data_IF_819950238253
#
_entry.id   IF_819950238253
#
_cell.length_a   1.000
_cell.length_b   1.000
_cell.length_c   1.000
_cell.angle_alpha   90.00
_cell.angle_beta   90.00
_cell.angle_gamma   90.00
#
_symmetry.space_group_name_H-M   'P 1'
#
loop_
_entity.id
_entity.type
_entity.pdbx_description
1 polymer ?
#
# COMPACT_ATOMS: atom_id res chain seq x y z
N UNK A 1 0.45 -13.92 -8.67
CA UNK A 1 -0.35 -13.58 -9.66
C UNK A 1 0.41 -12.49 -10.55
N UNK A 2 -0.18 -12.63 -12.10
CA UNK A 2 0.57 -11.75 -12.90
C UNK A 2 -0.43 -10.57 -13.47
N UNK A 3 0.61 -9.58 -13.22
CA UNK A 3 0.42 -8.42 -13.89
C UNK A 3 -0.23 -8.55 -15.40
N UNK A 4 -1.62 -7.61 -15.67
CA UNK A 4 -2.10 -7.63 -17.24
C UNK A 4 -2.40 -5.72 -16.90
N UNK A 5 -1.89 -4.78 -18.02
CA UNK A 5 -2.06 -3.68 -18.06
C UNK A 5 -3.57 -3.27 -18.42
N UNK A 6 -4.48 -4.24 -19.29
CA UNK A 6 -6.02 -3.85 -19.37
C UNK A 6 -6.61 -4.43 -18.09
N UNK A 7 -6.28 -4.79 -16.59
CA UNK A 7 -6.48 -4.96 -15.24
C UNK A 7 -5.46 -4.86 -14.35
N UNK A 8 -5.29 -3.68 -14.40
CA UNK A 8 -3.75 -3.04 -13.85
C UNK A 8 -3.56 -2.85 -11.98
N UNK A 9 -4.81 -3.97 -11.42
CA UNK A 9 -5.02 -3.26 -9.97
C UNK A 9 -4.69 -5.15 -9.35
N UNK A 10 -3.38 -4.58 -8.53
CA UNK A 10 -3.02 -5.95 -8.08
C UNK A 10 -3.92 -6.27 -6.63
N UNK A 11 -4.58 -7.32 -6.34
CA UNK A 11 -5.33 -7.82 -4.65
C UNK A 11 -4.70 -8.01 -4.02
N UNK A 12 -4.37 -8.11 -2.58
CA UNK A 12 -4.43 -8.86 -1.21
C UNK A 12 -5.59 -10.51 -1.48
N UNK A 13 -5.07 -11.31 -0.86
CA UNK A 13 -6.04 -12.09 -0.49
C UNK A 13 -7.07 -12.00 -0.05
N UNK A 14 -7.09 -10.99 1.25
CA UNK A 14 -8.14 -10.87 2.01
C UNK A 14 -8.93 -9.40 1.28
N UNK A 15 -8.46 -9.24 0.36
CA UNK A 15 -8.76 -7.51 -0.72
C UNK A 15 -8.87 -6.43 0.52
N UNK A 16 -8.44 -6.45 1.01
CA UNK A 16 -8.17 -5.11 1.86
C UNK A 16 -6.82 -4.11 1.62
N UNK A 17 -5.90 -4.81 0.81
CA UNK A 17 -5.18 -3.99 -0.29
C UNK A 17 -5.28 -4.21 -1.45
N UNK A 18 -5.33 -2.94 -2.18
CA UNK A 18 -4.82 -3.02 -3.50
C UNK A 18 -3.64 -1.76 -3.88
N UNK A 19 -3.51 -2.38 -5.25
CA UNK A 19 -2.24 -1.60 -5.59
C UNK A 19 -2.91 -1.44 -7.49
N UNK A 20 -3.14 -0.12 -7.80
CA UNK A 20 -2.85 -0.26 -9.32
C UNK A 20 -1.70 0.35 -9.94
N UNK A 21 -1.15 -0.28 -10.71
CA UNK A 21 0.00 -0.09 -11.56
C UNK A 21 -0.07 0.61 -13.09
N UNK A 22 0.48 1.76 -13.53
CA UNK A 22 0.59 1.94 -14.80
C UNK A 22 0.74 1.29 -15.82
N UNK A 23 -0.19 1.30 -16.75
CA UNK A 23 -0.19 0.01 -18.37
C UNK A 23 1.24 -0.02 -18.41
N UNK A 24 1.60 1.11 -18.36
CA UNK A 24 3.03 0.73 -18.52
C UNK A 24 4.45 0.85 -17.40
N UNK A 25 4.02 0.91 -16.50
CA UNK A 25 4.78 0.31 -14.83
C UNK A 25 5.58 -0.76 -14.82
N UNK A 26 4.63 -2.01 -15.85
CA UNK A 26 5.33 -3.34 -15.74
C UNK A 26 4.92 -3.78 -17.38
N UNK A 27 6.02 -5.23 -17.54
CA UNK A 27 5.57 -5.59 -18.53
C UNK A 27 4.46 -6.66 -18.57
N UNK A 28 3.37 -7.18 -19.24
CA UNK A 28 2.46 -7.87 -19.28
C UNK A 28 2.85 -9.03 -18.97
N UNK A 29 2.46 -9.99 -17.51
CA UNK A 29 2.77 -11.15 -17.37
C UNK A 29 3.96 -11.43 -16.13
N UNK A 30 4.31 -10.33 -15.81
CA UNK A 30 5.32 -9.83 -14.87
C UNK A 30 4.66 -10.31 -13.40
N UNK A 31 5.37 -11.37 -12.64
CA UNK A 31 5.18 -12.19 -11.86
C UNK A 31 4.97 -11.03 -10.86
N UNK A 32 3.65 -10.83 -9.74
CA UNK A 32 3.75 -10.24 -8.77
C UNK A 32 3.25 -11.10 -7.10
N UNK A 33 3.82 -11.04 -6.22
CA UNK A 33 3.47 -11.34 -4.63
C UNK A 33 2.92 -10.57 -4.28
N UNK A 34 2.13 -10.61 -3.37
CA UNK A 34 1.48 -9.74 -2.56
C UNK A 34 1.15 -10.35 -0.88
N UNK A 35 1.99 -9.63 0.35
CA UNK A 35 2.21 -10.28 1.38
C UNK A 35 1.83 -9.20 2.56
N UNK A 36 0.94 -9.94 3.27
CA UNK A 36 0.52 -9.27 4.85
C UNK A 36 1.34 -9.57 5.45
N UNK A 37 2.54 -8.92 6.59
CA UNK A 37 3.45 -9.17 7.46
C UNK A 37 3.01 -8.91 8.50
N UNK A 38 3.66 -9.38 9.87
CA UNK A 38 3.37 -9.33 11.07
C UNK A 38 4.91 -8.16 11.65
N UNK A 39 4.56 -7.51 12.82
CA UNK A 39 5.75 -6.36 12.70
C UNK A 39 6.37 -5.62 11.59
N UNK A 40 6.66 -4.15 12.32
CA UNK A 40 7.28 -3.23 11.26
C UNK A 40 8.10 -2.60 12.36
N UNK A 41 9.24 -1.87 11.51
CA UNK A 41 10.25 -0.73 12.31
C UNK A 41 9.27 -0.07 12.97
N UNK A 42 9.33 0.58 13.52
CA UNK A 42 8.86 2.01 13.96
C UNK A 42 8.88 3.51 13.38
N UNK A 43 10.36 3.19 13.07
CA UNK A 43 11.20 4.60 12.38
C UNK A 43 10.31 5.28 11.78
N UNK A 44 10.23 6.71 11.39
CA UNK A 44 9.80 7.67 10.96
C UNK A 44 8.47 7.82 11.15
N UNK A 45 7.67 6.57 12.15
CA UNK A 45 6.39 6.64 12.48
C UNK A 45 6.23 7.65 13.61
N UNK A 46 4.70 8.30 13.91
CA UNK A 46 4.38 8.85 15.09
C UNK A 46 4.66 7.98 16.68
N UNK A 47 5.15 8.35 17.75
CA UNK A 47 5.66 7.63 18.94
C UNK A 47 4.41 6.93 19.19
N UNK A 48 3.27 7.42 19.82
CA UNK A 48 1.96 6.77 20.32
C UNK A 48 1.42 6.08 18.19
N UNK A 49 1.99 4.84 17.99
CA UNK A 49 1.20 4.34 16.61
C UNK A 49 0.37 3.27 16.68
N UNK A 50 -1.14 3.80 16.64
CA UNK A 50 -2.17 2.88 16.67
C UNK A 50 -2.60 2.61 15.24
N UNK A 51 -1.24 1.49 14.24
CA UNK A 51 -1.75 0.70 12.81
C UNK A 51 -3.07 0.22 12.82
N UNK A 52 -3.97 0.73 12.15
CA UNK A 52 -5.31 0.20 11.83
C UNK A 52 -5.69 -0.96 10.51
N UNK A 53 -4.83 -0.30 9.81
CA UNK A 53 -4.45 -1.46 8.38
C UNK A 53 -2.85 -1.35 8.01
N UNK A 54 -2.81 -2.99 7.49
CA UNK A 54 -1.35 -3.04 7.22
C UNK A 54 -0.30 -3.84 8.33
N UNK A 55 0.82 -4.04 8.06
CA UNK A 55 1.31 -3.48 6.69
C UNK A 55 1.41 -4.84 6.02
N UNK A 56 0.87 -4.01 5.03
CA UNK A 56 0.63 -5.36 3.30
C UNK A 56 2.10 -4.53 2.54
N UNK A 57 2.25 -5.78 1.44
CA UNK A 57 3.11 -5.17 0.53
C UNK A 57 3.03 -5.91 -0.54
N UNK A 58 3.66 -5.22 -1.95
CA UNK A 58 4.14 -6.03 -3.33
C UNK A 58 4.82 -6.26 -3.23
N UNK A 59 5.33 -7.40 -4.39
CA UNK A 59 7.07 -7.40 -4.87
C UNK A 59 6.60 -7.82 -6.35
N UNK A 60 7.00 -6.97 -7.20
CA UNK A 60 7.07 -7.05 -8.49
C UNK A 60 8.57 -7.89 -8.56
N UNK A 61 8.47 -8.94 -9.81
CA UNK A 61 9.85 -9.63 -10.29
C UNK A 61 10.61 -8.49 -10.51
N UNK A 62 10.77 -7.22 -10.61
CA UNK A 62 11.16 -5.99 -11.66
C UNK A 62 10.78 -4.86 -11.21
N UNK A 63 11.30 -3.73 -10.89
CA UNK A 63 10.99 -2.21 -10.47
C UNK A 63 10.09 -1.67 -10.89
N UNK A 64 8.39 -1.23 -10.55
CA UNK A 64 7.57 -0.89 -11.22
C UNK A 64 8.29 0.63 -11.53
N UNK A 65 8.26 1.22 -13.20
CA UNK A 65 8.17 2.49 -13.57
C UNK A 65 7.85 3.87 -12.67
N UNK A 66 7.61 4.62 -12.37
CA UNK A 66 7.08 5.29 -12.19
C UNK A 66 5.87 5.02 -10.66
N UNK A 67 5.12 5.49 -10.55
CA UNK A 67 4.25 5.63 -9.17
C UNK A 67 3.22 4.53 -9.44
N UNK A 68 2.84 4.14 -8.39
CA UNK A 68 1.78 3.02 -8.00
C UNK A 68 0.53 3.99 -7.37
N UNK A 69 -0.63 3.92 -7.20
CA UNK A 69 -1.89 4.12 -6.70
C UNK A 69 -1.80 3.09 -5.63
N UNK A 70 -2.17 3.28 -4.31
CA UNK A 70 -2.38 2.41 -2.92
C UNK A 70 -3.75 2.68 -2.64
N UNK A 71 -4.34 1.40 -2.59
CA UNK A 71 -5.66 1.41 -1.57
C UNK A 71 -5.31 0.54 -0.25
N UNK A 72 -5.73 0.79 0.59
CA UNK A 72 -5.91 0.31 2.09
C UNK A 72 -7.32 0.33 2.52
N UNK A 73 -8.02 -1.04 2.84
CA UNK A 73 -9.85 -0.80 3.25
C UNK A 73 -9.18 -0.60 5.02
N UNK A 74 -9.83 0.26 5.63
CA UNK A 74 -9.80 0.36 7.12
C UNK A 74 -10.96 -0.53 7.55
N UNK A 75 -10.75 -1.36 8.82
CA UNK A 75 -12.11 -2.02 9.18
C UNK A 75 -12.81 -0.81 9.78
N UNK A 76 -14.72 -1.81 9.99
CA UNK A 76 -15.23 -0.93 10.36
C UNK A 76 -15.08 -0.04 11.67
N UNK A 77 -15.33 1.14 12.08
CA UNK A 77 -15.43 2.14 12.72
C UNK A 77 -14.74 3.25 12.16
N UNK A 78 -14.63 4.67 13.39
CA UNK A 78 -14.29 5.78 13.39
C UNK A 78 -12.89 6.02 12.78
N UNK A 79 -12.88 6.87 11.33
CA UNK A 79 -11.20 6.79 10.95
C UNK A 79 -10.85 8.65 10.75
N UNK A 80 -10.72 8.79 12.13
CA UNK A 80 -10.46 9.89 12.29
C UNK A 80 -8.79 10.42 11.82
N UNK A 81 -8.63 10.53 10.86
CA UNK A 81 -7.37 11.20 10.03
C UNK A 81 -7.08 10.32 9.94
N UNK A 82 -7.00 9.04 9.19
CA UNK A 82 -5.85 8.09 8.42
C UNK A 82 -4.87 8.72 7.41
N UNK A 83 -3.92 8.16 8.00
CA UNK A 83 -2.52 8.38 7.34
C UNK A 83 -1.92 7.10 6.85
N UNK A 84 -1.69 7.12 5.22
CA UNK A 84 -0.53 5.94 4.96
C UNK A 84 0.53 6.40 4.59
N UNK A 85 1.21 5.81 4.81
CA UNK A 85 2.76 5.15 5.44
C UNK A 85 3.28 4.52 4.10
N UNK A 86 4.22 4.96 3.12
CA UNK A 86 5.11 4.11 2.44
C UNK A 86 6.44 3.44 3.13
N UNK A 87 7.02 2.67 3.11
CA UNK A 87 8.70 2.22 3.35
C UNK A 87 9.75 2.45 2.44
N UNK A 88 10.58 3.01 2.87
CA UNK A 88 11.52 3.52 1.98
C UNK A 88 13.24 2.75 1.77
N UNK A 89 12.91 1.57 2.95
CA UNK A 89 13.71 1.37 3.29
C UNK A 89 14.68 1.41 4.60
N UNK A 90 14.41 2.37 4.91
CA UNK A 90 15.27 2.73 6.12
C UNK A 90 14.11 3.19 7.07
N UNK A 91 13.11 4.25 6.96
CA UNK A 91 11.99 5.02 7.37
C UNK A 91 10.73 5.09 7.02
N UNK A 92 9.81 5.09 7.65
CA UNK A 92 8.30 5.31 7.28
C UNK A 92 8.01 6.22 6.43
N UNK A 93 8.13 7.00 5.41
CA UNK A 93 7.18 8.03 5.04
C UNK A 93 5.54 8.35 4.96
N UNK A 94 5.39 9.03 5.14
CA UNK A 94 4.16 10.01 5.45
C UNK A 94 4.01 10.24 3.82
N UNK A 95 2.86 9.65 3.19
CA UNK A 95 1.99 9.98 2.22
C UNK A 95 1.03 10.83 2.28
N UNK A 96 0.43 11.86 1.28
CA UNK A 96 -0.51 12.65 1.14
C UNK A 96 -2.07 11.57 0.33
N UNK A 97 -2.52 11.72 1.98
CA UNK A 97 -3.61 10.39 1.60
C UNK A 97 -5.10 10.85 1.42
N UNK A 98 -5.34 10.49 0.96
CA UNK A 98 -7.30 11.00 0.84
C UNK A 98 -8.09 9.45 1.42
N UNK A 99 -9.17 9.74 1.85
CA UNK A 99 -9.89 8.94 2.51
C UNK A 99 -11.26 8.76 1.51
N UNK A 100 -11.63 7.93 1.01
CA UNK A 100 -13.26 7.79 0.07
C UNK A 100 -13.99 6.57 0.99
N UNK A 101 -14.34 6.47 1.63
CA UNK A 101 -15.23 6.24 2.60
C UNK A 101 -14.70 5.44 3.54
N UNK A 102 -14.38 3.65 3.56
CA UNK A 102 -13.36 3.39 4.51
C UNK A 102 -12.22 2.71 3.61
N UNK A 103 -12.00 3.72 2.35
CA UNK A 103 -10.72 2.82 1.01
C UNK A 103 -9.72 4.38 1.49
N UNK A 104 -8.50 3.75 1.98
CA UNK A 104 -7.44 4.86 2.13
C UNK A 104 -6.57 4.98 1.00
N UNK A 105 -6.19 6.55 0.52
CA UNK A 105 -5.44 5.97 -0.90
C UNK A 105 -4.60 7.13 -0.40
N UNK A 106 -3.41 6.79 -1.97
CA UNK A 106 -2.57 7.55 -2.29
C UNK A 106 -1.19 7.34 -3.13
N UNK A 107 -0.79 8.28 -3.87
CA UNK A 107 0.51 7.78 -4.88
C UNK A 107 1.35 7.38 -4.30
N UNK A 108 2.44 6.42 -4.08
CA UNK A 108 3.22 5.48 -3.55
C UNK A 108 4.49 5.45 -4.97
N UNK A 109 5.85 5.04 -4.20
CA UNK A 109 6.86 4.75 -5.25
C UNK A 109 7.28 3.43 -3.97
N UNK A 110 7.42 3.26 -3.30
CA UNK A 110 7.53 2.06 -2.05
C UNK A 110 6.83 0.80 -2.54
N UNK A 111 7.05 -0.63 -1.78
CA UNK A 111 6.17 -1.27 -1.90
C UNK A 111 5.56 -2.05 -1.06
N UNK A 112 5.74 -1.15 0.51
CA UNK A 112 5.04 -1.92 1.91
C UNK A 112 4.30 -0.48 2.34
N UNK A 113 3.37 -1.04 3.01
CA UNK A 113 2.37 -0.31 3.07
C UNK A 113 1.60 -0.15 4.73
N UNK A 114 1.82 0.89 5.27
CA UNK A 114 0.58 0.81 6.63
C UNK A 114 -0.44 1.82 6.66
N UNK A 115 -1.74 2.15 7.29
CA UNK A 115 -2.53 3.35 7.73
C UNK A 115 -2.20 2.96 9.20
N UNK A 116 -2.19 4.39 10.23
CA UNK A 116 -1.99 5.04 11.08
C UNK A 116 -3.75 5.97 11.28
N UNK A 117 -4.07 5.85 12.00
CA UNK A 117 -5.05 6.72 12.52
C UNK A 117 -4.68 7.36 13.68
N UNK A 118 -5.03 8.74 13.42
CA UNK A 118 -4.63 9.97 14.92
C UNK A 118 -5.88 10.65 15.43
#
# INVERSE_FOLDING_TARGET
MTFDPSDPTISSTDAKFHVTIPAKGLTKGAKIVTLKTFGYPKAGLPAETSVKAGPYAYYPAVAVKGSVTVELKLPEGDHTNPTLYEWNGTIWKKLLTKLVGDAVTATATGQAFLVITE
#
